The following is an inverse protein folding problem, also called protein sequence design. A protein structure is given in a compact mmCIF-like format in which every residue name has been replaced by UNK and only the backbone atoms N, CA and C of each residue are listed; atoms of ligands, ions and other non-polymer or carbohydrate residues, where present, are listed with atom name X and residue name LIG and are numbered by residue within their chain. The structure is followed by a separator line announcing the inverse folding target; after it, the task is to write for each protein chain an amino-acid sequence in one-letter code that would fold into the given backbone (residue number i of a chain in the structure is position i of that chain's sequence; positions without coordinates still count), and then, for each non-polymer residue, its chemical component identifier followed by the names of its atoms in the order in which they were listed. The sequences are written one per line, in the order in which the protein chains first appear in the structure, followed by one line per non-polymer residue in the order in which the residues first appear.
data_IF_407854200881
#
_entry.id   IF_407854200881
#
_cell.length_a   1.000
_cell.length_b   1.000
_cell.length_c   1.000
_cell.angle_alpha   90.00
_cell.angle_beta   90.00
_cell.angle_gamma   90.00
#
_symmetry.space_group_name_H-M   'P 1'
#
loop_
_entity.id
_entity.type
_entity.pdbx_description
1 polymer ?
#
# COMPACT_ATOMS: atom_id res chain seq x y z
N UNK A 1 -29.11 -0.46 -3.34
CA UNK A 1 -27.59 -1.08 -3.79
C UNK A 1 -27.10 -0.40 -3.35
N UNK A 2 -25.77 -0.38 -2.70
CA UNK A 2 -24.54 0.95 -2.52
C UNK A 2 -23.90 1.11 -3.26
N UNK A 3 -23.76 2.09 -3.94
CA UNK A 3 -22.61 2.04 -5.17
C UNK A 3 -21.27 1.71 -4.54
N UNK A 4 -20.29 0.25 -4.40
CA UNK A 4 -19.47 0.67 -3.89
C UNK A 4 -18.60 1.50 -4.44
N UNK A 5 -17.88 2.37 -3.30
CA UNK A 5 -16.95 3.49 -3.79
C UNK A 5 -15.51 2.69 -3.03
N UNK A 6 -14.72 2.78 -4.80
CA UNK A 6 -13.26 2.34 -4.93
C UNK A 6 -12.48 3.48 -4.75
N UNK A 7 -11.21 3.69 -4.53
CA UNK A 7 -9.82 4.40 -4.64
C UNK A 7 -9.06 3.97 -5.04
N UNK A 8 -9.09 4.73 -5.98
CA UNK A 8 -7.35 4.35 -7.23
C UNK A 8 -6.26 5.05 -6.08
N UNK A 9 -5.04 4.20 -6.39
CA UNK A 9 -4.03 4.50 -5.19
C UNK A 9 -2.73 4.37 -6.16
N UNK A 10 -2.24 5.34 -7.16
CA UNK A 10 -1.22 5.26 -8.00
C UNK A 10 0.56 5.42 -7.41
N UNK A 11 1.01 4.46 -7.66
CA UNK A 11 2.38 4.42 -6.66
C UNK A 11 3.46 5.55 -7.35
N UNK A 12 3.12 5.79 -8.38
CA UNK A 12 4.02 6.53 -9.30
C UNK A 12 3.84 7.83 -9.34
N UNK A 13 2.83 8.37 -8.72
CA UNK A 13 2.16 9.66 -8.50
C UNK A 13 2.81 10.32 -6.76
N UNK A 14 2.55 9.00 -6.32
CA UNK A 14 3.73 9.09 -4.86
C UNK A 14 5.28 9.40 -5.05
N UNK A 15 6.21 8.47 -6.04
CA UNK A 15 7.15 8.32 -5.94
C UNK A 15 7.39 7.65 -7.63
N UNK A 16 8.37 7.95 -7.89
CA UNK A 16 8.84 6.82 -9.54
C UNK A 16 9.70 6.05 -8.83
N UNK A 17 10.51 6.15 -7.90
CA UNK A 17 11.39 5.45 -7.17
C UNK A 17 11.07 5.53 -6.25
N UNK A 18 10.27 4.75 -5.36
CA UNK A 18 9.66 4.68 -3.48
C UNK A 18 10.61 3.88 -2.73
N UNK A 19 11.74 3.98 -2.03
CA UNK A 19 12.27 3.46 -1.91
C UNK A 19 12.92 3.47 -0.31
N UNK A 20 12.71 2.00 0.90
CA UNK A 20 13.40 2.23 2.23
C UNK A 20 12.21 2.05 2.95
N UNK A 21 12.03 2.25 4.20
CA UNK A 21 11.38 1.94 5.31
C UNK A 21 10.97 3.45 5.82
N UNK A 22 11.89 3.97 6.22
CA UNK A 22 11.52 5.11 6.90
C UNK A 22 12.26 6.59 6.30
N UNK A 23 11.83 7.84 6.93
CA UNK A 23 12.58 8.78 6.41
C UNK A 23 14.20 8.93 6.28
N UNK A 24 14.80 8.25 7.27
CA UNK A 24 16.86 8.20 6.71
C UNK A 24 17.00 7.61 5.74
N UNK A 25 15.51 6.67 5.03
CA UNK A 25 16.09 6.46 3.75
C UNK A 25 15.84 7.20 2.64
N UNK A 26 14.84 8.57 2.63
CA UNK A 26 14.70 9.39 1.90
C UNK A 26 13.20 9.53 2.06
N UNK A 27 13.07 10.71 1.33
CA UNK A 27 11.23 11.53 1.30
C UNK A 27 10.42 10.46 0.79
N UNK A 28 10.56 9.93 -0.11
CA UNK A 28 9.44 8.83 -0.14
C UNK A 28 9.50 7.13 -0.09
N UNK A 29 10.03 7.21 1.44
CA UNK A 29 9.78 5.72 1.80
C UNK A 29 8.68 5.63 2.14
N UNK A 30 8.88 4.31 2.53
CA UNK A 30 7.02 3.52 3.01
C UNK A 30 6.33 4.05 3.80
N UNK A 31 6.88 4.44 5.26
CA UNK A 31 6.44 5.80 6.19
C UNK A 31 5.88 6.40 5.98
N UNK A 32 6.40 7.33 5.14
CA UNK A 32 5.77 8.30 3.98
C UNK A 32 4.21 8.32 2.90
N UNK A 33 4.59 7.11 2.41
CA UNK A 33 3.52 7.10 1.67
C UNK A 33 2.76 5.74 2.33
N UNK A 34 2.49 5.26 3.80
CA UNK A 34 1.78 4.71 4.17
C UNK A 34 1.04 5.96 5.03
N UNK A 35 1.32 6.68 5.60
CA UNK A 35 1.22 7.78 6.89
C UNK A 35 0.38 9.00 5.92
N UNK A 36 0.12 9.46 4.72
CA UNK A 36 0.38 10.05 3.81
C UNK A 36 -0.76 9.71 2.37
N UNK A 37 -0.37 8.58 2.46
CA UNK A 37 -1.12 8.52 0.89
C UNK A 37 -2.23 6.94 1.42
N UNK A 38 -1.70 5.92 2.33
CA UNK A 38 -2.72 4.40 1.99
C UNK A 38 -3.55 4.96 3.66
N UNK A 39 -2.95 5.20 4.42
CA UNK A 39 -3.80 5.68 5.54
C UNK A 39 -5.30 6.40 5.86
N UNK A 40 -4.99 6.99 4.98
CA UNK A 40 -5.92 8.44 4.45
C UNK A 40 -7.12 7.64 4.00
N UNK A 41 -6.96 6.86 2.55
CA UNK A 41 -8.20 5.61 1.98
C UNK A 41 -8.64 5.06 3.05
N UNK A 42 -7.89 3.80 3.47
CA UNK A 42 -8.11 3.20 4.37
C UNK A 42 -9.13 3.79 5.59
N UNK A 43 -8.74 4.55 6.60
CA UNK A 43 -9.66 5.24 7.45
C UNK A 43 -10.96 6.04 7.05
N UNK A 44 -10.92 5.91 5.63
CA UNK A 44 -12.56 6.43 5.07
C UNK A 44 -13.36 5.45 5.01
N UNK A 45 -14.28 5.99 6.16
CA UNK A 45 -15.97 4.76 6.21
C UNK A 45 -15.97 4.50 4.83
N UNK A 46 -16.28 5.83 3.96
CA UNK A 46 -16.75 5.92 2.36
C UNK A 46 -16.25 5.02 1.49
N UNK A 47 -15.15 4.52 1.91
CA UNK A 47 -14.10 4.04 0.47
C UNK A 47 -14.22 2.22 0.88
N UNK A 48 -15.13 1.52 -0.10
CA UNK A 48 -15.20 0.23 0.21
C UNK A 48 -13.82 -0.82 -0.45
N UNK A 49 -13.32 -0.16 -1.24
CA UNK A 49 -12.23 -1.04 -2.40
C UNK A 49 -10.94 0.41 -2.27
N UNK A 50 -9.92 -0.28 -2.27
CA UNK A 50 -8.53 0.06 -2.21
C UNK A 50 -8.05 -0.46 -3.42
N UNK A 51 -7.65 0.48 -4.57
CA UNK A 51 -7.37 -0.24 -5.69
C UNK A 51 -5.93 0.35 -5.83
N UNK A 52 -4.58 -0.40 -5.43
CA UNK A 52 -3.09 0.07 -5.48
C UNK A 52 -2.18 -0.34 -6.54
N UNK A 53 -2.41 0.47 -7.47
CA UNK A 53 -1.22 0.56 -8.75
C UNK A 53 -0.04 0.43 -8.82
N UNK A 54 0.70 -0.73 -8.53
CA UNK A 54 2.51 -0.70 -8.13
C UNK A 54 3.31 -0.69 -9.47
N UNK A 55 2.85 -0.66 -11.06
CA UNK A 55 3.74 -0.85 -12.38
C UNK A 55 3.65 0.62 -12.60
N UNK A 56 3.38 1.80 -11.66
CA UNK A 56 3.03 2.92 -12.51
C UNK A 56 4.84 3.63 -11.60
N UNK A 57 5.56 2.97 -11.38
CA UNK A 57 6.99 3.52 -11.15
C UNK A 57 7.65 3.66 -12.51
N UNK A 58 9.33 3.75 -12.45
CA UNK A 58 9.93 3.79 -13.43
C UNK A 58 10.26 2.46 -13.73
N UNK A 59 10.38 2.41 -15.60
CA UNK A 59 10.54 1.01 -15.84
C UNK A 59 11.68 0.21 -15.59
N UNK A 60 11.12 -1.23 -15.03
CA UNK A 60 12.53 -1.70 -14.21
C UNK A 60 13.00 -1.76 -12.73
N UNK A 61 11.80 -1.07 -12.42
CA UNK A 61 11.98 -1.03 -11.15
C UNK A 61 11.43 -2.19 -10.10
N UNK A 62 12.13 -2.33 -8.65
CA UNK A 62 11.85 -3.90 -8.02
C UNK A 62 12.07 -2.65 -6.74
N UNK A 63 10.47 -3.41 -5.96
CA UNK A 63 9.95 -2.42 -4.80
C UNK A 63 10.93 -3.93 -3.81
N UNK A 64 11.11 -3.22 -3.06
CA UNK A 64 12.13 -3.51 -1.72
C UNK A 64 11.25 -4.49 -0.53
N UNK A 65 11.53 -5.69 -0.52
CA UNK A 65 10.34 -6.26 0.73
C UNK A 65 10.11 -5.25 1.60
N UNK A 66 11.09 -4.58 2.46
CA UNK A 66 11.09 -3.55 3.73
C UNK A 66 10.45 -2.55 3.20
N UNK A 67 10.15 -2.02 2.00
CA UNK A 67 8.72 -1.06 1.28
C UNK A 67 7.90 -1.55 1.69
N UNK A 68 7.34 -2.78 0.89
CA UNK A 68 6.00 -3.64 1.04
C UNK A 68 5.66 -4.00 2.11
N UNK A 69 6.23 -4.58 3.01
CA UNK A 69 6.18 -5.01 4.49
C UNK A 69 5.52 -3.22 5.10
N UNK A 70 6.39 -2.40 4.82
CA UNK A 70 6.07 -1.11 6.13
C UNK A 70 4.82 -0.35 5.32
N UNK A 71 4.72 -0.55 4.29
CA UNK A 71 3.76 0.38 3.52
C UNK A 71 2.96 -0.38 4.10
N UNK A 72 2.19 -1.80 3.59
CA UNK A 72 0.92 -2.52 3.77
C UNK A 72 0.59 -3.47 5.27
N UNK A 73 1.84 -3.62 5.87
CA UNK A 73 1.66 -4.33 7.46
C UNK A 73 1.84 -2.87 8.59
N UNK A 74 2.22 -1.91 7.95
CA UNK A 74 2.21 -0.91 9.01
C UNK A 74 0.72 -0.03 9.04
N UNK A 75 0.08 -0.05 8.21
CA UNK A 75 -1.07 0.29 8.58
C UNK A 75 -1.62 -0.73 9.63
N UNK A 76 -1.66 -1.07 10.23
CA UNK A 76 -2.09 -2.51 10.89
C UNK A 76 -1.21 -1.71 12.20
N UNK A 77 0.15 -2.05 11.93
CA UNK A 77 1.07 -1.77 13.25
C UNK A 77 0.94 -0.25 13.73
N UNK A 78 1.15 0.32 12.69
CA UNK A 78 1.29 1.80 13.11
C UNK A 78 0.27 3.10 12.94
N UNK A 79 -0.70 2.53 11.89
CA UNK A 79 -1.58 3.33 11.78
C UNK A 79 -3.14 3.33 12.63
N UNK A 80 -2.99 2.22 13.18
CA UNK A 80 -3.94 1.53 14.23
C UNK A 80 -5.48 1.13 13.41
N UNK A 81 -5.24 0.48 11.90
CA UNK A 81 -6.39 -0.09 11.20
C UNK A 81 -6.38 -1.38 11.17
N UNK A 82 -7.53 -1.85 11.59
CA UNK A 82 -8.00 -3.45 11.64
C UNK A 82 -7.64 -4.15 10.56
N UNK A 83 -6.62 -5.39 10.83
CA UNK A 83 -6.08 -6.44 10.04
C UNK A 83 -7.72 -6.82 8.75
N UNK A 84 -8.55 -6.51 9.25
CA UNK A 84 -9.60 -7.72 8.20
C UNK A 84 -10.03 -6.44 7.30
N UNK A 85 -10.23 -4.99 7.87
CA UNK A 85 -10.51 -4.03 7.25
C UNK A 85 -9.19 -3.79 6.14
N UNK A 86 -8.18 -3.63 6.29
CA UNK A 86 -6.96 -3.94 5.01
C UNK A 86 -7.15 -4.73 4.34
N UNK A 87 -7.52 -6.02 5.05
CA UNK A 87 -7.77 -7.50 3.93
C UNK A 87 -8.83 -7.44 3.13
N UNK A 88 -9.36 -6.60 3.62
CA UNK A 88 -11.10 -7.01 2.96
C UNK A 88 -11.28 -5.85 1.77
N UNK A 89 -10.49 -4.29 1.83
CA UNK A 89 -10.11 -2.80 1.07
C UNK A 89 -9.04 -3.14 0.12
N UNK A 90 -8.44 -3.70 0.53
CA UNK A 90 -7.32 -4.05 -0.43
C UNK A 90 -7.57 -4.65 -1.43
N UNK A 91 -6.80 -3.97 -2.67
CA UNK A 91 -6.98 -4.96 -3.64
C UNK A 91 -5.23 -4.18 -4.73
N UNK A 92 -4.18 -4.96 -5.00
CA UNK A 92 -3.20 -4.63 -5.73
C UNK A 92 -3.45 -4.82 -6.79
N UNK A 93 -2.83 -3.82 -7.99
CA UNK A 93 -3.20 -4.08 -9.26
C UNK A 93 -1.44 -4.16 -9.66
N UNK A 94 -0.85 -5.05 -10.09
CA UNK A 94 0.27 -5.43 -10.78
C UNK A 94 0.30 -6.80 -11.95
N UNK A 95 1.19 -6.65 -12.78
CA UNK A 95 1.88 -7.49 -13.50
C UNK A 95 2.80 -8.72 -13.11
N UNK A 96 3.42 -7.84 -11.92
CA UNK A 96 4.16 -8.87 -10.75
C UNK A 96 3.40 -9.32 -9.84
N UNK A 97 2.79 -10.79 -10.12
CA UNK A 97 2.17 -11.33 -8.83
C UNK A 97 2.96 -11.95 -7.53
N UNK A 98 4.09 -12.43 -7.26
CA UNK A 98 4.93 -11.70 -6.13
C UNK A 98 4.66 -10.92 -5.25
N UNK A 99 5.08 -9.50 -6.00
CA UNK A 99 4.16 -8.56 -4.86
C UNK A 99 2.54 -9.04 -3.96
N UNK A 100 1.92 -9.57 -5.15
CA UNK A 100 0.78 -9.49 -4.49
C UNK A 100 0.81 -10.63 -3.70
N UNK A 101 1.65 -11.84 -3.55
CA UNK A 101 1.84 -12.73 -2.64
C UNK A 101 3.15 -12.41 -0.98
N UNK A 102 3.81 -11.97 -1.64
CA UNK A 102 4.73 -11.01 -0.65
C UNK A 102 3.70 -10.32 0.45
N UNK A 103 2.86 -9.22 -0.04
CA UNK A 103 2.22 -8.36 0.79
C UNK A 103 1.30 -9.10 1.45
N UNK A 104 0.48 -9.95 0.98
CA UNK A 104 -0.69 -11.07 1.61
C UNK A 104 0.22 -12.28 2.62
N UNK A 105 1.39 -12.70 2.32
CA UNK A 105 1.82 -13.43 3.03
C UNK A 105 2.23 -12.29 4.98
N UNK A 106 2.78 -10.97 4.65
CA UNK A 106 2.98 -10.02 5.30
C UNK A 106 1.49 -9.95 6.31
N UNK A 107 0.43 -9.57 5.52
CA UNK A 107 -0.77 -9.31 5.92
C UNK A 107 -1.39 -10.47 6.53
N UNK A 108 -1.08 -11.77 6.61
CA UNK A 108 -1.17 -12.64 7.01
C UNK A 108 -0.93 -13.21 8.63
N UNK A 109 0.53 -12.85 9.13
CA UNK A 109 1.01 -12.59 10.12
C UNK A 109 0.27 -11.40 11.23
N UNK A 110 -0.46 -10.93 10.93
CA UNK A 110 -1.05 -9.51 11.90
C UNK A 110 -2.04 -9.90 11.69
#
# INVERSE_FOLDING_TARGET
MSNAREKDIIVGDFSKTPYGRYEKDGKSNASAFRDTVLANAFKNPEIDRVNVYLDTVEEGYEYGSSFLEEAFVGLVRKCNIDANTVKRKLNIITEHYDYVLEINDYLSKV
#
